data_IF_615449313108
#
_entry.id   IF_615449313108
#
_cell.length_a   1.000
_cell.length_b   1.000
_cell.length_c   1.000
_cell.angle_alpha   90.00
_cell.angle_beta   90.00
_cell.angle_gamma   90.00
#
_symmetry.space_group_name_H-M   'P 1'
#
loop_
_entity.id
_entity.type
_entity.pdbx_description
1 polymer ?
#
# COMPACT_ATOMS: atom_id res chain seq x y z
N UNK A 1 10.79 7.24 -11.71
CA UNK A 1 12.60 5.87 -11.89
C UNK A 1 12.65 5.29 -10.98
N UNK A 2 13.24 5.91 -9.91
CA UNK A 2 13.87 5.17 -8.74
C UNK A 2 12.70 3.72 -8.11
N UNK A 3 11.46 4.54 -7.52
CA UNK A 3 10.11 3.46 -7.17
C UNK A 3 9.75 2.17 -8.40
N UNK A 4 10.57 2.69 -10.11
CA UNK A 4 9.89 1.87 -10.66
C UNK A 4 11.25 0.51 -10.83
N UNK A 5 11.96 0.92 -10.75
CA UNK A 5 13.89 0.00 -10.66
C UNK A 5 13.49 -0.34 -9.48
N UNK A 6 13.63 -0.39 -8.19
CA UNK A 6 13.68 -0.73 -7.07
C UNK A 6 12.45 -1.59 -6.30
N UNK A 7 11.40 -1.44 -7.26
CA UNK A 7 10.08 -1.92 -6.73
C UNK A 7 9.92 -1.63 -4.87
N UNK A 8 9.27 -2.38 -4.26
CA UNK A 8 9.17 -1.68 -3.42
C UNK A 8 9.52 -3.19 -2.10
N UNK A 9 9.72 -2.28 -0.91
CA UNK A 9 10.46 -3.20 0.06
C UNK A 9 9.29 -4.65 0.94
N UNK A 10 9.83 -5.77 0.88
CA UNK A 10 8.95 -7.37 0.98
C UNK A 10 7.87 -7.15 2.61
N UNK A 11 9.03 -6.36 3.82
CA UNK A 11 8.39 -6.67 4.77
C UNK A 11 7.18 -5.57 5.03
N UNK A 12 7.01 -4.72 4.27
CA UNK A 12 5.98 -3.33 4.76
C UNK A 12 4.66 -3.53 3.55
N UNK A 13 5.19 -3.88 2.77
CA UNK A 13 4.26 -3.91 1.23
C UNK A 13 3.43 -4.75 1.18
N UNK A 14 4.08 -6.67 1.41
CA UNK A 14 3.50 -7.34 1.18
C UNK A 14 1.74 -7.71 1.82
N UNK A 15 1.75 -7.84 3.37
CA UNK A 15 1.12 -7.50 3.93
C UNK A 15 0.12 -6.71 4.28
N UNK A 16 0.17 -4.92 4.02
CA UNK A 16 -0.29 -4.04 3.82
C UNK A 16 -1.51 -3.81 2.33
N UNK A 17 -0.64 -4.16 1.64
CA UNK A 17 -1.73 -4.13 0.45
C UNK A 17 -2.42 -5.56 0.30
N UNK A 18 -2.38 -6.64 0.94
CA UNK A 18 -3.23 -7.53 0.89
C UNK A 18 -4.19 -7.19 1.67
N UNK A 19 -3.90 -6.84 2.98
CA UNK A 19 -5.12 -6.47 3.49
C UNK A 19 -5.81 -5.24 3.05
N UNK A 20 -5.28 -4.08 2.47
CA UNK A 20 -6.02 -3.12 1.31
C UNK A 20 -6.87 -3.65 0.16
N UNK A 21 -6.11 -5.04 -0.48
CA UNK A 21 -7.29 -5.77 -1.21
C UNK A 21 -8.36 -6.72 -0.58
N UNK A 22 -8.56 -6.84 0.28
CA UNK A 22 -9.30 -7.00 1.45
C UNK A 22 -10.29 -6.16 2.15
N UNK A 23 -9.85 -4.98 1.69
CA UNK A 23 -10.86 -3.91 2.37
C UNK A 23 -10.89 -4.04 4.21
N UNK A 24 -9.74 -4.27 4.65
CA UNK A 24 -9.13 -4.43 5.85
C UNK A 24 -8.54 -3.19 5.92
N UNK A 25 -9.20 -1.86 6.01
CA UNK A 25 -8.53 -0.82 6.52
C UNK A 25 -7.96 -0.08 7.92
N UNK A 26 -8.43 -1.00 8.57
CA UNK A 26 -8.55 -0.37 10.49
C UNK A 26 -7.36 -2.19 10.40
N UNK A 27 -7.36 -2.67 10.09
CA UNK A 27 -6.37 -3.65 10.01
C UNK A 27 -4.84 -3.36 9.47
N UNK A 28 -4.70 -2.71 8.19
CA UNK A 28 -3.72 -2.31 7.80
C UNK A 28 -3.05 -1.07 8.42
N UNK A 29 -3.55 -0.20 9.05
CA UNK A 29 -3.79 0.98 9.89
C UNK A 29 -2.93 0.50 10.84
N UNK A 30 -3.53 -0.57 11.73
CA UNK A 30 -2.76 -1.07 13.32
C UNK A 30 -1.12 -1.67 12.83
N UNK A 31 -1.23 -2.15 11.07
CA UNK A 31 0.06 -2.69 11.25
C UNK A 31 0.60 -1.89 11.11
N UNK A 32 0.87 -1.06 9.86
CA UNK A 32 1.63 -0.07 9.61
C UNK A 32 2.09 0.90 10.53
N UNK A 33 0.95 0.96 11.56
CA UNK A 33 1.50 2.28 12.57
C UNK A 33 2.38 1.56 13.78
N UNK A 34 1.97 0.27 13.89
CA UNK A 34 3.11 -1.02 14.14
C UNK A 34 5.05 -0.83 13.87
N UNK A 35 4.57 0.26 12.73
CA UNK A 35 6.30 0.00 12.14
C UNK A 35 6.54 1.21 12.41
N UNK A 36 5.97 2.39 11.94
CA UNK A 36 6.41 3.37 11.85
C UNK A 36 5.58 4.43 12.93
N UNK A 37 5.15 4.02 13.95
CA UNK A 37 5.07 4.28 15.06
C UNK A 37 4.19 5.44 15.60
N UNK A 38 4.25 6.64 14.20
CA UNK A 38 3.09 7.80 14.23
C UNK A 38 2.01 7.67 13.40
N UNK A 39 0.96 7.73 14.11
CA UNK A 39 -0.91 7.64 13.47
C UNK A 39 -0.56 8.72 11.99
N UNK A 40 -0.10 10.12 11.95
CA UNK A 40 0.22 10.74 10.80
C UNK A 40 1.14 9.99 9.63
N UNK A 41 1.77 9.64 9.66
CA UNK A 41 2.73 9.14 9.31
C UNK A 41 2.22 7.57 8.18
N UNK A 42 1.50 6.83 9.24
CA UNK A 42 0.93 5.41 8.68
C UNK A 42 -0.29 6.00 7.97
N UNK A 43 -0.89 6.88 8.09
CA UNK A 43 -2.06 7.05 7.54
C UNK A 43 -1.47 7.97 5.95
N UNK A 44 -0.32 8.55 5.72
CA UNK A 44 -0.06 8.85 4.74
C UNK A 44 0.53 7.90 4.25
N UNK A 45 1.52 6.55 4.63
CA UNK A 45 1.78 5.44 3.65
C UNK A 45 0.48 4.96 3.46
N UNK A 46 -0.76 5.24 4.22
CA UNK A 46 -1.70 4.13 3.63
C UNK A 46 -2.61 5.06 2.42
N UNK A 47 -2.34 5.88 2.36
CA UNK A 47 -3.10 6.58 1.24
C UNK A 47 -2.36 6.58 -0.36
N UNK A 48 -0.57 6.28 0.05
CA UNK A 48 -0.32 6.55 -1.15
C UNK A 48 0.39 5.09 -1.54
N UNK A 49 -0.70 3.72 -1.07
CA UNK A 49 -0.67 2.50 -1.29
C UNK A 49 -1.78 1.82 -1.85
N UNK A 50 -3.09 3.00 -0.95
CA UNK A 50 -4.49 3.11 -2.26
C UNK A 50 -4.23 3.34 -3.20
N UNK A 51 -3.74 4.89 -3.65
CA UNK A 51 -3.38 5.26 -4.99
C UNK A 51 -2.67 4.17 -5.65
N UNK A 52 -1.78 3.44 -5.20
CA UNK A 52 -0.98 2.35 -6.07
C UNK A 52 -1.75 1.41 -6.42
N UNK A 53 -2.48 1.48 -5.39
CA UNK A 53 -3.85 -0.29 -5.94
C UNK A 53 -4.95 0.46 -7.35
N UNK A 54 -5.18 1.79 -6.62
CA UNK A 54 -5.86 2.30 -8.31
C UNK A 54 -5.08 2.45 -9.18
N UNK A 55 -3.81 2.55 -9.49
CA UNK A 55 -3.11 2.42 -10.70
C UNK A 55 -2.96 0.78 -11.29
N UNK A 56 -2.66 0.17 -10.13
CA UNK A 56 -2.19 -1.11 -10.86
C UNK A 56 -3.79 -1.99 -11.29
N UNK A 57 -5.00 -1.67 -10.77
CA UNK A 57 -6.48 -1.80 -11.07
C UNK A 57 -6.87 -1.22 -12.28
N UNK A 58 -6.39 0.35 -12.93
CA UNK A 58 -6.46 0.58 -14.06
C UNK A 58 -5.56 0.65 -15.03
N UNK A 59 -4.20 0.13 -14.66
CA UNK A 59 -3.28 -0.60 -15.74
C UNK A 59 -4.16 -2.19 -16.21
N UNK A 60 -4.60 -2.83 -15.51
CA UNK A 60 -5.12 -4.13 -15.67
C UNK A 60 -6.34 -4.22 -16.56
N UNK A 61 -7.08 -3.16 -16.33
CA UNK A 61 -8.49 -2.95 -17.42
C UNK A 61 -8.05 -2.32 -19.06
N UNK A 62 -6.82 -1.96 -19.21
CA UNK A 62 -6.17 -1.27 -20.36
C UNK A 62 -5.69 -2.44 -21.05
N UNK A 63 -5.59 -3.26 -20.91
CA UNK A 63 -4.95 -4.56 -21.38
C UNK A 63 -5.86 -5.24 -22.65
N UNK A 64 -7.51 -5.01 -23.00
CA UNK A 64 -8.14 -5.11 -23.67
C UNK A 64 -8.32 -4.78 -24.76
#
# INVERSE_FOLDING_TARGET
>A
MIREVCGFAPCEWHASLELLKVSKDKRALKFIRKRVETHIRAKRKSEELSNVLTTMRKAATKKD
#
